data_IF_468805549946
#
_entry.id   IF_468805549946
#
_cell.length_a   1.000
_cell.length_b   1.000
_cell.length_c   1.000
_cell.angle_alpha   90.00
_cell.angle_beta   90.00
_cell.angle_gamma   90.00
#
_symmetry.space_group_name_H-M   'P 1'
#
loop_
_entity.id
_entity.type
_entity.pdbx_description
1 polymer ?
#
# COMPACT_ATOMS: atom_id res chain seq x y z
N UNK A 1 -17.64 -17.52 -60.72
CA UNK A 1 -17.67 -18.44 -60.11
C UNK A 1 -16.56 -17.43 -59.39
N UNK A 2 -17.12 -17.34 -58.36
CA UNK A 2 -16.28 -15.77 -57.65
C UNK A 2 -15.24 -16.76 -56.37
N UNK A 3 -14.27 -16.33 -56.08
CA UNK A 3 -12.78 -16.18 -55.00
C UNK A 3 -13.02 -15.76 -54.28
N UNK A 4 -13.03 -15.93 -53.12
CA UNK A 4 -12.97 -15.01 -51.84
C UNK A 4 -11.57 -15.16 -51.68
N UNK A 5 -11.08 -14.19 -50.66
CA UNK A 5 -9.80 -13.63 -50.90
C UNK A 5 -9.73 -13.35 -48.89
N UNK A 6 -9.67 -14.30 -48.77
CA UNK A 6 -9.55 -14.25 -46.79
C UNK A 6 -8.20 -13.51 -46.71
N UNK A 7 -8.22 -11.53 -46.44
CA UNK A 7 -7.26 -11.38 -45.56
C UNK A 7 -7.03 -11.37 -44.30
N UNK A 8 -6.29 -12.56 -43.80
CA UNK A 8 -5.95 -12.52 -42.49
C UNK A 8 -4.75 -11.45 -42.21
N UNK A 9 -5.64 -10.42 -41.27
CA UNK A 9 -4.32 -9.23 -40.34
C UNK A 9 -4.22 -10.11 -38.92
N UNK A 10 -2.88 -10.42 -39.20
CA UNK A 10 -2.16 -10.72 -38.07
C UNK A 10 -1.88 -9.63 -37.17
N UNK A 11 -2.49 -9.14 -36.06
CA UNK A 11 -1.93 -8.69 -34.92
C UNK A 11 -0.57 -8.69 -34.31
N UNK A 12 0.61 -8.22 -34.71
CA UNK A 12 1.85 -8.56 -34.03
C UNK A 12 2.12 -7.68 -32.51
N UNK A 13 1.69 -8.49 -31.47
CA UNK A 13 1.41 -8.02 -30.30
C UNK A 13 3.46 -8.05 -29.59
N UNK A 14 3.48 -6.60 -29.96
CA UNK A 14 5.35 -6.65 -29.90
C UNK A 14 5.47 -6.79 -28.29
N UNK A 15 5.82 -7.41 -27.09
CA UNK A 15 5.97 -7.53 -25.73
C UNK A 15 7.41 -7.21 -25.44
N UNK A 16 7.01 -5.51 -25.32
CA UNK A 16 8.72 -5.08 -24.89
C UNK A 16 9.16 -5.26 -23.38
N UNK A 17 10.14 -6.42 -22.82
CA UNK A 17 10.28 -7.15 -21.92
C UNK A 17 11.55 -5.74 -22.00
N UNK A 18 11.77 -4.94 -20.82
CA UNK A 18 12.62 -3.68 -20.31
C UNK A 18 13.10 -4.81 -19.21
N UNK A 19 14.48 -4.99 -19.38
CA UNK A 19 14.94 -5.45 -17.99
C UNK A 19 15.18 -4.51 -16.95
N UNK A 20 15.14 -4.22 -15.89
CA UNK A 20 15.65 -3.88 -14.37
C UNK A 20 16.96 -4.21 -14.51
N UNK A 21 17.91 -3.24 -14.96
CA UNK A 21 19.50 -2.96 -14.02
C UNK A 21 18.97 -2.51 -12.85
N UNK A 22 19.40 -3.43 -11.77
CA UNK A 22 19.50 -2.80 -10.18
C UNK A 22 21.05 -1.79 -10.48
N UNK A 23 20.94 -0.47 -9.94
CA UNK A 23 21.86 -0.16 -9.59
C UNK A 23 22.37 -0.33 -8.18
N UNK A 24 23.51 -0.05 -7.38
CA UNK A 24 23.09 -0.15 -5.89
C UNK A 24 22.80 1.14 -5.43
N UNK A 25 22.35 0.96 -3.74
CA UNK A 25 21.85 1.40 -2.82
C UNK A 25 22.70 2.77 -2.09
N UNK A 26 22.02 3.92 -2.49
CA UNK A 26 22.22 4.15 -0.98
C UNK A 26 21.41 6.03 -1.29
N UNK A 27 20.45 6.42 -0.40
CA UNK A 27 19.71 6.71 -0.22
C UNK A 27 18.24 6.34 -0.25
N UNK A 28 17.61 6.26 1.36
CA UNK A 28 16.05 5.74 0.86
C UNK A 28 14.72 6.81 0.09
N UNK A 29 15.07 7.05 -1.22
CA UNK A 29 13.63 7.48 -1.44
C UNK A 29 13.19 6.53 -2.59
N UNK A 30 12.35 5.73 -2.51
CA UNK A 30 11.78 4.81 -3.91
C UNK A 30 10.76 5.80 -4.44
N UNK A 31 10.94 6.19 -5.72
CA UNK A 31 9.80 6.88 -6.45
C UNK A 31 9.02 5.63 -7.18
N UNK A 32 8.11 5.28 -6.92
CA UNK A 32 7.84 4.25 -7.67
C UNK A 32 6.50 5.19 -9.01
N UNK A 33 7.05 5.03 -10.29
CA UNK A 33 6.48 5.63 -10.96
C UNK A 33 5.00 4.17 -11.49
N UNK A 34 3.92 5.09 -11.22
CA UNK A 34 3.25 3.82 -11.78
C UNK A 34 2.62 4.44 -13.03
N UNK A 35 2.83 3.68 -14.30
CA UNK A 35 2.32 4.11 -15.62
C UNK A 35 1.35 3.24 -15.63
N UNK A 36 -0.02 3.20 -15.68
CA UNK A 36 -1.67 2.99 -16.08
C UNK A 36 -1.67 3.10 -17.36
N UNK A 37 -1.18 1.83 -17.97
CA UNK A 37 -2.02 2.00 -19.14
C UNK A 37 -3.35 1.43 -19.43
N UNK A 38 -4.09 2.64 -19.71
CA UNK A 38 -5.28 2.71 -20.20
C UNK A 38 -5.74 2.90 -21.95
N UNK A 39 -6.82 2.15 -22.53
CA UNK A 39 -7.00 2.16 -24.19
C UNK A 39 -7.25 3.64 -24.57
N UNK A 40 -6.66 4.02 -25.50
CA UNK A 40 -6.92 5.03 -26.49
C UNK A 40 -8.42 5.45 -26.09
N UNK A 41 -7.98 6.50 -26.14
CA UNK A 41 -9.54 8.07 -26.54
C UNK A 41 -8.42 8.99 -25.71
N UNK A 42 -8.03 10.48 -27.25
CA UNK A 42 -7.67 11.20 -26.75
C UNK A 42 -8.17 12.40 -26.23
N UNK A 43 -7.62 12.13 -24.75
CA UNK A 43 -7.70 13.02 -24.16
C UNK A 43 -6.60 13.42 -23.27
N UNK A 44 -5.83 14.71 -22.92
CA UNK A 44 -4.96 14.53 -22.09
C UNK A 44 -4.75 14.00 -21.23
N UNK A 45 -4.26 13.32 -21.44
CA UNK A 45 -3.98 12.65 -19.56
C UNK A 45 -2.92 13.07 -19.10
N UNK A 46 -3.79 13.72 -17.99
CA UNK A 46 -2.90 14.30 -17.18
C UNK A 46 -2.33 13.41 -16.05
N UNK A 47 -0.53 13.56 -16.35
CA UNK A 47 0.51 12.62 -15.92
C UNK A 47 0.04 13.13 -14.62
N UNK A 48 -0.13 12.11 -13.36
CA UNK A 48 -0.12 12.43 -12.39
C UNK A 48 1.48 11.61 -11.41
N UNK A 49 2.12 12.10 -11.11
CA UNK A 49 3.01 11.75 -10.41
C UNK A 49 3.02 11.38 -8.96
N UNK A 50 3.54 10.26 -8.28
CA UNK A 50 2.97 9.85 -7.25
C UNK A 50 4.27 10.02 -6.31
N UNK A 51 4.56 10.53 -4.86
CA UNK A 51 5.30 10.01 -3.64
C UNK A 51 4.31 9.57 -2.30
N UNK A 52 5.56 8.47 -1.62
CA UNK A 52 4.36 7.49 -0.70
C UNK A 52 5.48 7.37 0.06
N UNK A 53 4.36 7.32 1.38
CA UNK A 53 5.38 7.18 2.61
C UNK A 53 4.54 6.48 3.57
N UNK A 54 5.14 5.69 4.60
CA UNK A 54 4.34 4.59 5.44
C UNK A 54 4.82 5.14 6.86
N UNK A 55 3.65 5.01 7.98
CA UNK A 55 3.86 5.77 9.51
C UNK A 55 3.04 4.12 10.18
N UNK A 56 4.22 3.86 10.71
CA UNK A 56 4.08 2.42 11.28
C UNK A 56 3.84 2.15 13.26
N UNK A 57 3.03 1.56 13.52
CA UNK A 57 2.32 1.33 14.58
C UNK A 57 2.52 0.60 15.83
N UNK A 58 2.59 1.06 17.04
CA UNK A 58 2.37 -0.29 17.95
C UNK A 58 1.51 -1.26 17.88
N UNK A 59 0.99 -2.55 18.66
CA UNK A 59 -0.67 -3.07 18.59
C UNK A 59 -0.85 -2.54 19.23
N UNK A 60 -2.41 -2.48 18.92
CA UNK A 60 -3.66 -1.44 19.57
C UNK A 60 -3.38 -0.19 19.72
N UNK A 61 -2.55 0.24 18.74
CA UNK A 61 -2.15 1.95 18.80
C UNK A 61 -2.75 2.59 17.90
N UNK A 62 -3.47 3.80 17.97
CA UNK A 62 -3.71 4.90 16.58
C UNK A 62 -2.99 5.73 16.40
N UNK A 63 -2.21 6.41 17.79
CA UNK A 63 -1.44 7.69 18.02
C UNK A 63 -0.16 7.78 17.44
N UNK A 64 0.66 8.81 16.74
CA UNK A 64 1.83 8.45 15.90
C UNK A 64 2.68 8.82 16.90
N UNK A 65 3.57 7.54 17.39
CA UNK A 65 4.57 7.87 17.98
C UNK A 65 5.91 7.95 16.98
N UNK A 66 6.84 9.48 17.55
CA UNK A 66 7.92 9.47 16.55
C UNK A 66 9.36 8.71 16.52
N UNK A 67 8.82 8.29 17.66
CA UNK A 67 10.39 7.14 17.75
C UNK A 67 9.63 5.77 17.75
N UNK A 68 8.58 5.90 17.45
CA UNK A 68 8.47 4.18 16.69
C UNK A 68 8.98 3.86 15.83
N UNK A 69 9.93 2.67 15.41
CA UNK A 69 10.60 2.55 13.94
C UNK A 69 11.03 4.10 13.01
N UNK A 70 10.84 3.92 12.28
CA UNK A 70 11.43 5.17 10.91
C UNK A 70 10.42 6.04 11.15
N UNK A 71 9.52 6.14 11.84
CA UNK A 71 8.40 7.10 11.67
C UNK A 71 8.92 8.56 11.82
N UNK A 72 10.16 9.22 12.41
CA UNK A 72 10.55 10.07 12.71
C UNK A 72 11.07 10.58 11.05
N UNK A 73 11.44 10.20 10.47
CA UNK A 73 12.33 10.44 9.39
C UNK A 73 11.05 9.96 8.21
N UNK A 74 10.33 9.55 8.35
CA UNK A 74 9.25 9.06 7.57
C UNK A 74 8.19 10.73 7.44
N UNK A 75 8.14 10.86 8.64
CA UNK A 75 7.21 12.58 8.73
C UNK A 75 8.08 13.01 8.22
N UNK A 76 9.20 13.46 8.53
CA UNK A 76 10.17 14.24 7.90
C UNK A 76 9.98 14.20 6.55
N UNK A 77 10.62 13.31 6.13
CA UNK A 77 10.41 13.26 4.44
C UNK A 77 8.77 13.52 3.75
N UNK A 78 7.72 13.07 4.05
CA UNK A 78 6.81 13.38 4.36
C UNK A 78 6.27 14.85 4.32
N UNK A 79 6.92 15.38 5.25
CA UNK A 79 6.64 16.83 5.37
C UNK A 79 7.50 18.06 4.10
N UNK A 80 8.66 17.60 4.28
CA UNK A 80 9.29 18.08 2.68
C UNK A 80 8.76 17.58 1.73
N UNK A 81 8.79 16.70 0.93
CA UNK A 81 7.87 16.33 0.07
C UNK A 81 6.66 16.79 -0.24
N UNK A 82 5.65 17.03 1.13
CA UNK A 82 4.71 17.79 0.42
C UNK A 82 5.04 19.06 0.26
N UNK A 83 5.82 19.32 0.87
CA UNK A 83 5.89 21.15 0.82
C UNK A 83 7.10 21.23 -0.33
N UNK A 84 7.62 20.48 -0.90
CA UNK A 84 8.37 20.85 -2.28
C UNK A 84 7.39 20.51 -3.59
N UNK A 85 6.05 20.24 -3.45
CA UNK A 85 5.12 20.15 -4.11
C UNK A 85 4.31 21.58 -3.97
N UNK A 86 3.78 21.51 -2.96
CA UNK A 86 3.16 22.62 -2.65
C UNK A 86 3.65 24.48 -2.81
N UNK A 87 5.10 24.01 -2.44
CA UNK A 87 5.81 25.59 -2.93
C UNK A 87 5.95 25.40 -4.10
N UNK A 88 6.18 24.56 -4.92
CA UNK A 88 6.60 24.27 -6.44
C UNK A 88 5.61 25.02 -7.51
N UNK A 89 5.62 26.18 -8.04
CA UNK A 89 5.08 27.01 -9.13
C UNK A 89 4.33 26.16 -10.19
N UNK A 90 4.90 25.23 -10.33
CA UNK A 90 4.96 24.72 -11.66
C UNK A 90 4.14 22.77 -11.43
N UNK A 91 4.02 22.44 -9.66
CA UNK A 91 3.48 21.67 -9.76
C UNK A 91 2.08 21.94 -8.47
N UNK A 92 1.00 20.50 -8.74
CA UNK A 92 -0.05 20.99 -8.18
C UNK A 92 -0.49 19.35 -7.18
N UNK A 93 -0.69 19.64 -6.42
CA UNK A 93 -1.42 18.50 -5.82
C UNK A 93 -2.85 18.06 -6.45
N UNK A 94 -2.70 17.17 -6.41
CA UNK A 94 -4.03 16.46 -7.53
C UNK A 94 -5.18 16.14 -6.01
N UNK A 95 -4.68 14.71 -5.20
CA UNK A 95 -4.81 14.29 -4.25
C UNK A 95 -4.19 13.64 -3.31
N UNK A 96 -3.95 13.54 -2.21
CA UNK A 96 -3.83 12.55 -1.31
C UNK A 96 -4.51 11.96 -0.57
N UNK A 97 -4.24 10.63 -0.97
CA UNK A 97 -4.97 9.21 -0.08
C UNK A 97 -4.07 8.66 1.05
N UNK A 98 -4.43 8.57 2.11
CA UNK A 98 -4.58 8.49 3.57
C UNK A 98 -5.32 7.33 3.47
N UNK A 99 -4.30 5.88 3.86
CA UNK A 99 -4.80 4.75 3.77
C UNK A 99 -4.41 3.98 5.23
N UNK A 100 -5.16 3.82 6.04
CA UNK A 100 -4.91 3.46 7.17
C UNK A 100 -5.37 1.72 7.36
N UNK A 101 -4.45 0.93 7.60
CA UNK A 101 -4.13 -0.83 7.99
C UNK A 101 -4.13 -0.62 9.29
N UNK A 102 -4.73 -1.89 9.61
CA UNK A 102 -4.08 -2.82 10.80
C UNK A 102 -4.56 -4.72 10.81
N UNK A 103 -3.44 -5.06 11.21
CA UNK A 103 -3.27 -6.46 11.32
C UNK A 103 -4.38 -7.13 11.44
N UNK A 104 -4.81 -8.18 10.59
CA UNK A 104 -5.69 -9.33 11.10
C UNK A 104 -5.63 -10.00 12.06
N UNK A 105 -5.44 -8.94 13.69
CA UNK A 105 -5.01 -10.41 14.71
C UNK A 105 -6.11 -10.47 15.71
N UNK A 106 -6.29 -9.53 15.66
CA UNK A 106 -7.70 -8.52 16.81
C UNK A 106 -9.46 -8.49 15.92
N UNK A 107 -10.19 -8.38 16.67
CA UNK A 107 -11.35 -8.39 15.97
C UNK A 107 -11.54 -7.21 14.88
N UNK A 108 -12.60 -7.50 13.81
CA UNK A 108 -12.61 -6.85 12.89
C UNK A 108 -13.13 -5.32 13.02
N UNK A 109 -14.19 -5.47 13.75
CA UNK A 109 -14.62 -3.65 14.37
C UNK A 109 -13.76 -2.88 15.02
N UNK A 110 -12.88 -3.56 15.94
CA UNK A 110 -11.51 -2.39 16.17
C UNK A 110 -10.48 -2.23 15.64
N UNK A 111 -10.17 -3.63 14.75
CA UNK A 111 -9.08 -2.97 13.70
C UNK A 111 -9.84 -1.90 12.58
N UNK A 112 -10.83 -2.04 11.97
CA UNK A 112 -11.65 -1.28 11.39
C UNK A 112 -11.56 0.17 11.83
N UNK A 113 -12.30 0.78 13.46
CA UNK A 113 -11.84 1.74 14.10
C UNK A 113 -10.37 1.97 14.05
N UNK A 114 -9.49 1.57 14.33
CA UNK A 114 -7.75 1.50 14.57
C UNK A 114 -7.17 2.00 13.34
N UNK A 115 -7.48 1.40 12.35
CA UNK A 115 -7.53 1.64 11.05
C UNK A 115 -7.59 3.19 10.63
N UNK A 116 -9.09 3.98 11.01
CA UNK A 116 -9.41 4.71 10.87
C UNK A 116 -9.05 5.64 11.52
N UNK A 117 -8.85 5.60 12.80
CA UNK A 117 -8.52 6.53 13.57
C UNK A 117 -6.44 6.90 13.10
N UNK A 118 -6.20 5.81 12.92
CA UNK A 118 -4.66 6.23 12.53
C UNK A 118 -4.82 6.93 11.32
N UNK A 119 -5.07 6.60 9.82
CA UNK A 119 -5.02 7.49 9.02
C UNK A 119 -6.17 8.74 9.08
N UNK A 120 -6.92 9.13 9.99
CA UNK A 120 -7.29 10.72 10.51
C UNK A 120 -6.27 11.08 11.56
N UNK A 121 -5.69 10.31 12.06
CA UNK A 121 -4.43 11.28 12.63
C UNK A 121 -3.10 11.72 11.83
N UNK A 122 -3.22 10.97 10.93
CA UNK A 122 -2.40 11.64 9.73
C UNK A 122 -2.68 12.48 8.87
N UNK A 123 -4.01 12.43 9.19
CA UNK A 123 -4.56 13.49 8.09
C UNK A 123 -4.43 15.05 8.70
N UNK A 124 -4.80 14.96 10.33
CA UNK A 124 -4.38 15.76 11.30
C UNK A 124 -3.15 16.42 11.02
N UNK A 125 -2.37 15.33 11.42
CA UNK A 125 -0.80 16.15 11.24
C UNK A 125 -0.45 16.32 10.19
N UNK A 126 -0.51 16.09 8.72
CA UNK A 126 -0.53 16.58 7.48
C UNK A 126 -1.40 18.19 7.03
N UNK A 127 -2.34 18.20 8.05
CA UNK A 127 -3.21 19.68 7.88
C UNK A 127 -2.03 20.35 8.45
N UNK A 128 -1.73 20.06 10.22
CA UNK A 128 -1.03 21.03 10.71
C UNK A 128 0.46 21.65 10.41
N UNK A 129 1.30 20.98 9.37
CA UNK A 129 2.26 21.61 8.71
C UNK A 129 1.91 22.17 7.49
N UNK A 130 0.95 21.64 6.70
CA UNK A 130 0.52 22.11 5.23
C UNK A 130 -0.70 23.30 5.32
N UNK A 131 -1.26 24.04 6.50
CA UNK A 131 -2.27 25.12 6.64
C UNK A 131 -2.98 24.88 5.02
N UNK A 132 -2.28 25.07 4.16
CA UNK A 132 -2.91 25.58 2.91
C UNK A 132 -4.01 23.84 1.77
N UNK A 133 -3.85 23.12 2.52
CA UNK A 133 -4.31 22.02 2.21
C UNK A 133 -6.05 22.07 3.17
N UNK A 134 -7.04 21.36 2.19
CA UNK A 134 -8.22 21.54 2.52
C UNK A 134 -8.64 20.33 2.85
N UNK A 135 -9.94 19.96 3.20
CA UNK A 135 -10.09 18.70 3.45
C UNK A 135 -10.43 17.99 1.84
N UNK A 136 -10.80 18.71 0.99
CA UNK A 136 -11.01 18.53 -0.11
C UNK A 136 -9.97 17.82 -1.06
N UNK A 137 -8.90 18.02 -0.49
CA UNK A 137 -7.40 18.03 -0.82
C UNK A 137 -7.34 16.31 -0.37
N UNK A 138 -7.82 15.76 1.05
CA UNK A 138 -7.41 14.77 1.66
C UNK A 138 -8.74 12.95 0.95
N UNK A 139 -8.14 12.57 0.77
CA UNK A 139 -9.30 10.83 0.71
C UNK A 139 -8.55 9.83 1.46
N UNK A 140 -9.45 9.75 2.80
CA UNK A 140 -9.15 9.03 3.83
C UNK A 140 -9.72 7.79 3.40
N UNK A 141 -9.11 6.49 3.87
CA UNK A 141 -9.69 4.78 3.96
C UNK A 141 -9.29 4.54 4.74
N UNK A 142 -10.14 3.34 5.42
CA UNK A 142 -10.35 2.55 6.23
C UNK A 142 -9.75 1.12 5.24
N UNK A 143 -9.09 0.66 5.44
CA UNK A 143 -8.81 -0.73 5.28
C UNK A 143 -9.08 -1.45 6.37
N UNK A 144 -9.03 -1.37 7.27
CA UNK A 144 -9.45 -2.32 8.64
C UNK A 144 -8.05 -3.31 8.18
N UNK A 145 -8.77 -4.51 8.37
CA UNK A 145 -7.54 -5.62 8.53
C UNK A 145 -6.95 -5.81 7.17
N UNK A 146 -5.49 -5.59 6.88
CA UNK A 146 -4.72 -5.79 5.98
C UNK A 146 -4.42 -7.57 5.58
N UNK A 147 -5.54 -8.13 4.72
CA UNK A 147 -5.39 -9.06 4.41
C UNK A 147 -4.74 -8.94 3.53
N UNK A 148 -4.92 -8.35 2.20
CA UNK A 148 -3.45 -8.55 1.22
C UNK A 148 -2.36 -8.80 1.86
N UNK A 149 -1.74 -7.69 2.41
CA UNK A 149 -0.62 -7.67 3.01
C UNK A 149 -0.22 -9.27 3.96
N UNK A 150 -1.33 -9.42 4.56
CA UNK A 150 -1.19 -10.83 5.22
C UNK A 150 -0.86 -11.95 4.37
N UNK A 151 -1.40 -11.98 3.23
CA UNK A 151 -1.64 -13.05 2.24
C UNK A 151 0.24 -12.93 1.27
N UNK A 152 0.23 -11.68 1.22
CA UNK A 152 2.13 -11.67 1.09
C UNK A 152 3.13 -12.12 2.37
N UNK A 153 2.56 -11.85 3.25
CA UNK A 153 3.52 -12.35 4.29
C UNK A 153 3.48 -13.92 4.52
N UNK A 154 1.62 -15.05 3.94
CA UNK A 154 2.06 -16.16 3.87
C UNK A 154 3.13 -16.63 3.35
N UNK A 155 2.87 -16.16 2.06
CA UNK A 155 3.72 -16.50 0.78
C UNK A 155 5.32 -16.60 0.94
N UNK A 156 6.05 -15.63 1.76
CA UNK A 156 7.06 -15.29 1.98
C UNK A 156 7.38 -15.82 3.33
N UNK A 157 6.31 -16.45 4.44
CA UNK A 157 7.01 -17.30 5.43
C UNK A 157 6.76 -18.87 5.29
N UNK A 158 5.71 -19.44 4.24
CA UNK A 158 5.70 -20.55 3.56
C UNK A 158 7.36 -20.63 2.89
N UNK A 159 7.65 -19.88 1.97
CA UNK A 159 8.57 -19.66 1.03
C UNK A 159 10.24 -20.06 2.12
N UNK A 160 10.35 -19.10 3.49
CA UNK A 160 11.20 -19.69 4.19
C UNK A 160 11.47 -20.49 5.00
N UNK A 161 9.84 -21.01 5.13
CA UNK A 161 9.85 -22.84 5.98
C UNK A 161 9.75 -23.64 4.94
N UNK A 162 9.69 -23.65 4.04
CA UNK A 162 9.74 -24.70 3.25
C UNK A 162 8.19 -25.14 3.20
N UNK A 163 7.17 -24.27 3.37
CA UNK A 163 5.80 -25.05 3.58
C UNK A 163 4.88 -24.40 2.37
N UNK A 164 3.71 -24.81 2.31
CA UNK A 164 2.67 -24.08 1.64
C UNK A 164 1.84 -24.11 2.57
N UNK A 165 1.80 -24.19 3.55
CA UNK A 165 0.15 -24.73 4.70
C UNK A 165 -0.18 -23.52 5.10
N UNK A 166 0.56 -21.98 5.16
CA UNK A 166 -0.36 -20.91 5.75
C UNK A 166 -0.56 -20.26 4.40
N UNK A 167 -0.12 -20.21 3.46
CA UNK A 167 -0.96 -19.47 1.19
C UNK A 167 -1.80 -20.36 1.61
N UNK A 168 -1.80 -21.73 1.69
CA UNK A 168 -3.11 -22.71 1.30
C UNK A 168 -4.79 -22.06 2.23
N UNK A 169 -4.29 -22.13 3.59
CA UNK A 169 -5.10 -21.47 4.73
C UNK A 169 -6.08 -20.14 3.83
N UNK A 170 -5.20 -19.13 3.87
CA UNK A 170 -5.30 -17.92 2.93
C UNK A 170 -5.94 -18.16 1.97
N UNK A 171 -5.78 -18.89 0.78
CA UNK A 171 -6.23 -19.32 -0.30
C UNK A 171 -7.60 -19.88 -0.26
N UNK A 172 -7.92 -21.20 0.83
CA UNK A 172 -9.01 -21.78 0.81
C UNK A 172 -10.16 -21.15 1.47
N UNK A 173 -10.28 -20.39 2.44
CA UNK A 173 -10.89 -19.92 3.66
C UNK A 173 -11.13 -18.42 2.55
N UNK A 174 -12.63 -17.94 2.45
CA UNK A 174 -13.27 -16.69 2.50
C UNK A 174 -13.40 -15.55 3.79
N UNK A 175 -13.62 -16.47 4.69
CA UNK A 175 -14.01 -15.90 5.66
C UNK A 175 -12.82 -15.98 6.96
N UNK A 176 -12.65 -14.29 7.13
CA UNK A 176 -11.40 -14.09 8.01
C UNK A 176 -11.79 -14.62 9.33
N UNK A 177 -12.09 -14.54 10.08
CA UNK A 177 -12.83 -15.35 11.53
C UNK A 177 -12.31 -16.62 11.36
N UNK A 178 -12.07 -17.88 10.00
CA UNK A 178 -11.78 -18.92 10.00
C UNK A 178 -10.57 -19.30 9.79
N UNK A 179 -9.80 -18.16 8.96
CA UNK A 179 -8.98 -17.92 8.81
C UNK A 179 -8.10 -17.61 10.06
N UNK A 180 -8.21 -16.78 10.33
CA UNK A 180 -7.88 -16.64 12.51
C UNK A 180 -7.46 -17.66 12.54
N UNK A 181 -8.75 -19.18 13.28
CA UNK A 181 -8.95 -20.19 13.72
C UNK A 181 -8.11 -21.19 12.84
N UNK A 182 -8.09 -21.06 12.10
CA UNK A 182 -7.08 -22.05 11.36
C UNK A 182 -5.66 -22.10 11.69
N UNK A 183 -5.68 -20.58 11.51
CA UNK A 183 -3.67 -20.02 12.44
C UNK A 183 -3.42 -20.12 13.09
N UNK A 184 -4.61 -20.13 14.08
CA UNK A 184 -4.33 -20.15 15.92
C UNK A 184 -3.98 -21.73 15.98
N UNK A 185 -4.69 -22.42 15.98
CA UNK A 185 -4.94 -23.96 15.59
C UNK A 185 -3.20 -24.88 14.88
N UNK A 186 -2.71 -24.25 14.24
CA UNK A 186 -1.80 -24.96 13.08
C UNK A 186 -0.42 -25.01 14.18
N UNK A 187 0.38 -25.83 14.57
CA UNK A 187 1.29 -25.93 14.90
C UNK A 187 1.30 -25.72 16.58
N UNK A 188 -0.39 -26.18 17.06
CA UNK A 188 -0.25 -25.75 18.20
C UNK A 188 -0.25 -23.85 18.51
N UNK A 189 -0.33 -23.05 17.56
CA UNK A 189 -0.44 -22.25 17.58
C UNK A 189 1.26 -21.13 17.29
N UNK A 190 2.06 -21.80 17.19
CA UNK A 190 3.35 -21.40 16.88
C UNK A 190 3.26 -20.67 15.91
N UNK A 191 2.88 -20.82 14.42
CA UNK A 191 3.04 -20.31 13.32
C UNK A 191 2.16 -19.08 13.79
N UNK A 192 1.19 -18.89 14.07
CA UNK A 192 0.32 -17.68 14.34
C UNK A 192 1.10 -17.09 15.35
N UNK A 193 1.57 -17.00 16.51
CA UNK A 193 2.42 -16.73 17.50
C UNK A 193 3.80 -15.81 16.63
N UNK A 194 4.51 -16.49 15.84
CA UNK A 194 5.73 -15.74 15.03
C UNK A 194 5.31 -15.02 13.85
N UNK A 195 3.77 -15.21 13.43
CA UNK A 195 3.24 -14.15 12.72
C UNK A 195 3.21 -13.01 13.03
N UNK A 196 2.50 -13.06 13.99
CA UNK A 196 1.91 -11.77 14.80
C UNK A 196 3.46 -10.92 15.52
N UNK A 197 4.54 -11.60 16.09
CA UNK A 197 5.46 -10.90 16.55
C UNK A 197 5.99 -10.59 15.65
N UNK A 198 6.79 -10.95 14.19
CA UNK A 198 7.58 -10.84 13.24
C UNK A 198 7.31 -10.48 12.33
N UNK A 199 6.49 -10.42 11.59
CA UNK A 199 5.88 -10.15 10.07
C UNK A 199 4.74 -9.07 10.80
N UNK A 200 3.41 -9.49 11.08
CA UNK A 200 2.30 -8.62 11.38
C UNK A 200 2.44 -7.20 11.77
N UNK A 201 3.32 -6.55 12.27
CA UNK A 201 4.12 -5.48 12.57
C UNK A 201 4.36 -4.75 11.16
N UNK A 202 4.78 -5.25 10.40
CA UNK A 202 4.17 -4.52 9.12
C UNK A 202 3.24 -4.37 8.50
N UNK A 203 1.95 -4.55 8.78
CA UNK A 203 0.64 -4.45 8.21
C UNK A 203 -0.05 -3.37 9.59
N UNK A 204 0.30 -2.56 10.73
CA UNK A 204 0.17 -1.65 11.30
C UNK A 204 0.27 -0.59 10.67
N UNK A 205 0.25 0.15 9.82
CA UNK A 205 0.73 1.11 9.47
C UNK A 205 -0.82 2.06 8.83
N UNK A 206 0.03 3.39 7.86
CA UNK A 206 -1.28 4.16 7.27
C UNK A 206 -0.21 5.00 6.09
N UNK A 207 -0.32 4.48 5.09
CA UNK A 207 0.28 4.69 3.96
C UNK A 207 -0.63 6.35 3.44
N UNK A 208 0.59 6.47 3.04
CA UNK A 208 0.14 8.15 2.49
C UNK A 208 0.70 8.23 0.73
N UNK A 209 0.07 8.47 0.02
CA UNK A 209 0.46 8.73 -1.47
C UNK A 209 -0.08 9.90 -2.02
N UNK A 210 0.92 10.83 -1.83
CA UNK A 210 0.65 12.43 -2.57
C UNK A 210 0.60 12.32 -3.91
N UNK A 211 -0.19 12.51 -4.88
CA UNK A 211 -0.54 12.26 -6.21
C UNK A 211 -0.46 13.95 -6.66
N UNK A 212 0.46 14.19 -7.45
CA UNK A 212 0.58 15.96 -8.42
C UNK A 212 0.87 15.86 -9.50
N UNK A 213 0.94 16.93 -10.12
CA UNK A 213 0.95 16.99 -11.49
C UNK A 213 1.92 18.06 -11.81
N UNK A 214 2.83 18.01 -13.14
CA UNK A 214 3.13 19.21 -13.53
C UNK A 214 2.30 20.12 -14.34
#
# INVERSE_FOLDING_TARGET
MAVWLCVLIGCFLSILTVAAEALPSDSGFTSMRTVVLSKSSSVLEDRHDTTSFSVYYRSAVSKIERGFRNNAATLKAATEGLRSIVYNGNLRIYKVYIIGAASPEGRPELNARLARDRAEGVKAFLKSIEPRLTDADFVVISRGEDWEGATKIAASYDTETGSSTVSDIFKDSQNSETKKLMMKRLQGGNVWRRLISDYYPSLRRTDIHVLYST
#
